data_IF_162788835997
#
_entry.id   IF_162788835997
#
_cell.length_a   1.000
_cell.length_b   1.000
_cell.length_c   1.000
_cell.angle_alpha   90.00
_cell.angle_beta   90.00
_cell.angle_gamma   90.00
#
_symmetry.space_group_name_H-M   'P 1'
#
loop_
_entity.id
_entity.type
_entity.pdbx_description
1 polymer ?
#
# COMPACT_ATOMS: atom_id res chain seq x y z
N UNK A 1 17.60 20.34 -3.83
CA UNK A 1 16.39 19.43 -4.82
C UNK A 1 16.20 18.68 -4.82
N UNK A 2 17.00 17.81 -4.86
CA UNK A 2 17.28 16.22 -4.47
C UNK A 2 16.36 15.75 -3.96
N UNK A 3 17.11 16.00 -2.34
CA UNK A 3 16.88 15.84 -0.63
C UNK A 3 14.90 16.12 -0.97
N UNK A 4 14.66 17.21 -1.33
CA UNK A 4 13.27 17.73 -1.44
C UNK A 4 12.03 16.32 -2.06
N UNK A 5 13.15 16.43 -2.81
CA UNK A 5 12.39 15.33 -4.26
C UNK A 5 11.93 13.79 -3.12
N UNK A 6 13.53 13.50 -2.85
CA UNK A 6 13.41 12.29 -1.95
C UNK A 6 12.26 12.12 -1.08
N UNK A 7 12.37 13.32 -0.08
CA UNK A 7 11.13 13.15 0.32
C UNK A 7 10.20 13.28 0.20
N UNK A 8 9.59 13.93 -0.83
CA UNK A 8 8.17 13.91 -1.25
C UNK A 8 7.85 12.02 -1.74
N UNK A 9 8.71 11.64 -2.67
CA UNK A 9 8.40 10.22 -2.64
C UNK A 9 8.46 9.17 -1.26
N UNK A 10 9.09 9.72 -0.38
CA UNK A 10 9.10 9.13 0.74
C UNK A 10 7.99 9.33 1.63
N UNK A 11 7.53 10.20 1.52
CA UNK A 11 6.04 10.80 1.99
C UNK A 11 4.82 10.10 1.19
N UNK A 12 5.03 10.29 -0.10
CA UNK A 12 3.65 9.00 -1.45
C UNK A 12 3.70 7.67 -0.98
N UNK A 13 5.36 7.25 -0.28
CA UNK A 13 4.88 6.06 0.04
C UNK A 13 4.42 5.58 0.97
N UNK A 14 4.58 6.25 1.95
CA UNK A 14 4.14 6.35 3.20
C UNK A 14 2.70 6.50 3.55
N UNK A 15 1.97 7.60 2.34
CA UNK A 15 0.86 7.66 2.05
C UNK A 15 -0.08 5.98 1.59
N UNK A 16 0.74 5.59 0.48
CA UNK A 16 0.30 4.43 -0.02
C UNK A 16 0.27 3.31 0.82
N UNK A 17 1.07 3.12 1.81
CA UNK A 17 1.18 2.21 3.11
C UNK A 17 0.18 2.01 3.75
N UNK A 18 -0.49 3.19 4.00
CA UNK A 18 -1.31 3.62 5.06
C UNK A 18 -2.62 3.64 3.94
N UNK A 19 -2.93 3.56 3.26
CA UNK A 19 -3.94 3.44 1.88
C UNK A 19 -4.56 1.95 1.93
N UNK A 20 -3.30 1.39 1.56
CA UNK A 20 -2.73 -0.37 1.65
C UNK A 20 -3.95 -0.94 3.24
N UNK A 21 -3.08 -0.40 4.22
CA UNK A 21 -3.80 -0.97 5.63
C UNK A 21 -4.97 -0.53 5.84
N UNK A 22 -5.39 0.88 5.49
CA UNK A 22 -6.85 1.02 5.60
C UNK A 22 -7.50 -0.16 4.78
N UNK A 23 -7.60 -0.32 3.51
CA UNK A 23 -7.87 -1.03 2.07
C UNK A 23 -8.35 -2.33 2.92
N UNK A 24 -7.25 -2.66 3.41
CA UNK A 24 -7.32 -4.49 4.08
C UNK A 24 -8.12 -3.88 5.28
N UNK A 25 -8.42 -3.68 6.08
CA UNK A 25 -9.16 -3.51 7.17
C UNK A 25 -10.40 -3.14 6.84
N UNK A 26 -10.96 -2.16 6.07
CA UNK A 26 -12.13 -2.08 5.12
C UNK A 26 -12.62 -3.72 5.03
N UNK A 27 -11.44 -4.27 3.92
CA UNK A 27 -12.32 -5.66 3.13
C UNK A 27 -11.77 -6.70 4.56
N UNK A 28 -11.50 -6.79 6.04
CA UNK A 28 -11.53 -8.11 6.14
C UNK A 28 -13.29 -7.55 7.10
N UNK A 29 -13.19 -6.56 7.73
CA UNK A 29 -13.76 -6.08 8.43
C UNK A 29 -15.71 -5.75 7.66
N UNK A 30 -16.55 -6.09 7.73
CA UNK A 30 -17.47 -5.72 7.36
C UNK A 30 -18.25 -4.62 7.42
N UNK A 31 -17.36 -3.65 7.79
CA UNK A 31 -18.15 -2.37 8.97
C UNK A 31 -19.28 -1.34 7.61
N UNK A 32 -19.63 -1.51 6.24
CA UNK A 32 -20.67 -0.83 6.04
C UNK A 32 -21.40 -1.36 4.69
N UNK A 33 -21.61 -2.53 4.23
CA UNK A 33 -22.33 -3.26 3.60
C UNK A 33 -23.50 -2.02 3.16
N UNK A 34 -24.09 -1.19 3.83
CA UNK A 34 -25.05 -0.32 3.70
C UNK A 34 -24.48 1.14 3.74
N UNK A 35 -24.44 2.08 2.68
CA UNK A 35 -24.18 3.35 2.66
C UNK A 35 -23.02 3.85 2.20
N UNK A 36 -22.81 5.07 2.36
CA UNK A 36 -21.92 6.32 2.33
C UNK A 36 -20.24 5.33 2.29
N UNK A 37 -19.55 4.60 3.14
CA UNK A 37 -18.53 4.18 3.72
C UNK A 37 -18.07 2.97 2.57
N UNK A 38 -19.44 2.17 1.96
CA UNK A 38 -19.21 1.76 0.66
C UNK A 38 -18.47 2.42 -0.66
N UNK A 39 -18.85 3.37 -0.74
CA UNK A 39 -17.88 4.39 -1.88
C UNK A 39 -16.77 4.39 -1.41
N UNK A 40 -16.43 4.76 -0.16
CA UNK A 40 -14.98 5.34 0.45
C UNK A 40 -13.98 4.06 0.11
N UNK A 41 -14.83 2.71 0.33
CA UNK A 41 -14.15 1.33 0.20
C UNK A 41 -13.89 1.34 -0.62
N UNK A 42 -15.09 1.13 -1.71
CA UNK A 42 -14.48 0.96 -3.23
C UNK A 42 -13.55 2.20 -3.83
N UNK A 43 -13.27 2.98 -3.47
CA UNK A 43 -12.32 3.95 -4.12
C UNK A 43 -11.11 4.11 -3.73
N UNK A 44 -10.72 3.28 -2.32
CA UNK A 44 -9.50 3.27 -2.24
C UNK A 44 -9.61 1.54 -2.18
N UNK A 45 -10.04 0.78 -2.61
CA UNK A 45 -10.03 -0.33 -3.41
C UNK A 45 -9.40 -0.26 -4.94
N UNK A 46 -10.26 0.45 -5.51
CA UNK A 46 -9.74 0.99 -6.80
C UNK A 46 -8.14 1.63 -6.85
N UNK A 47 -8.05 2.45 -6.01
CA UNK A 47 -6.59 2.72 -5.91
C UNK A 47 -5.10 1.65 -5.49
N UNK A 48 -5.86 0.99 -4.81
CA UNK A 48 -4.50 -0.31 -4.20
C UNK A 48 -4.74 -1.57 -4.87
N UNK A 49 -5.69 -1.58 -5.32
CA UNK A 49 -5.86 -2.51 -6.33
C UNK A 49 -5.06 -3.09 -7.56
N UNK A 50 -4.66 -2.03 -8.21
CA UNK A 50 -3.45 -2.54 -9.71
C UNK A 50 -2.08 -2.95 -8.63
N UNK A 51 -1.58 -2.39 -7.71
CA UNK A 51 -0.22 -2.96 -6.82
C UNK A 51 -0.68 -4.27 -6.12
N UNK A 52 -1.94 -4.49 -4.87
CA UNK A 52 -2.06 -5.29 -4.24
C UNK A 52 -2.61 -6.36 -4.66
N UNK A 53 -3.33 -6.31 -5.74
CA UNK A 53 -3.64 -7.02 -7.11
C UNK A 53 -2.74 -8.13 -7.46
N UNK A 54 -1.34 -7.34 -7.96
CA UNK A 54 -0.68 -8.37 -8.33
C UNK A 54 -0.20 -9.36 -7.39
N UNK A 55 0.08 -9.37 -6.07
CA UNK A 55 0.07 -10.05 -5.20
C UNK A 55 -0.97 -11.29 -5.09
N UNK A 56 -2.22 -10.51 -4.73
CA UNK A 56 -3.12 -11.85 -4.60
C UNK A 56 -3.47 -13.02 -6.18
N UNK A 57 -2.54 -12.41 -6.97
CA UNK A 57 -2.53 -13.68 -7.86
C UNK A 57 -1.81 -14.94 -7.72
N UNK A 58 -0.29 -14.42 -6.19
CA UNK A 58 0.30 -14.92 -6.43
C UNK A 58 0.29 -15.85 -5.00
N UNK A 59 -0.46 -15.44 -3.84
CA UNK A 59 -0.89 -15.33 -2.65
C UNK A 59 -2.20 -15.99 -2.73
N UNK A 60 -2.31 -17.08 -2.46
CA UNK A 60 -3.94 -17.39 -1.67
C UNK A 60 -4.21 -16.88 -0.80
N UNK A 61 -5.86 -16.87 -0.65
CA UNK A 61 -6.19 -16.35 0.75
C UNK A 61 -6.38 -17.36 1.44
N UNK A 62 -6.14 -17.34 2.63
CA UNK A 62 -5.75 -18.37 3.64
C UNK A 62 -7.10 -17.64 5.09
N UNK A 63 -8.20 -18.92 5.04
CA UNK A 63 -9.71 -18.78 5.63
C UNK A 63 -10.50 -17.54 5.73
N UNK A 64 -10.41 -17.08 3.98
CA UNK A 64 -11.53 -15.85 4.10
C UNK A 64 -10.09 -14.62 4.25
N UNK A 65 -9.23 -14.82 4.90
CA UNK A 65 -8.49 -13.20 5.14
C UNK A 65 -7.46 -13.33 3.52
N UNK A 66 -7.20 -11.88 3.14
CA UNK A 66 -6.44 -11.96 2.08
C UNK A 66 -4.88 -11.24 3.07
N UNK A 67 -3.93 -12.00 2.75
CA UNK A 67 -2.46 -11.98 3.30
C UNK A 67 -1.73 -11.23 2.00
N UNK A 68 -2.10 -10.94 1.20
CA UNK A 68 -1.64 -10.12 -0.25
C UNK A 68 -1.15 -8.75 0.64
N UNK A 69 -1.91 -7.70 1.31
CA UNK A 69 -1.49 -6.11 1.38
C UNK A 69 -0.33 -6.01 2.21
N UNK A 70 -0.07 -7.38 3.00
CA UNK A 70 1.13 -7.60 4.08
C UNK A 70 2.12 -7.75 3.29
N UNK A 71 2.14 -8.30 2.12
CA UNK A 71 3.31 -8.93 0.98
C UNK A 71 3.49 -7.51 0.25
N UNK A 72 2.70 -6.52 -0.15
CA UNK A 72 2.39 -5.54 -0.76
C UNK A 72 3.19 -4.34 0.21
N UNK A 73 2.84 -4.23 1.28
CA UNK A 73 3.65 -3.35 2.27
C UNK A 73 4.74 -3.67 2.29
N UNK A 74 5.52 -4.99 2.28
CA UNK A 74 6.80 -5.40 2.70
C UNK A 74 7.69 -5.03 0.96
N UNK A 75 6.69 -5.72 -0.10
CA UNK A 75 7.72 -4.90 -1.05
C UNK A 75 7.62 -3.19 -1.38
N UNK A 76 6.91 -2.47 -0.81
CA UNK A 76 7.04 -0.53 -0.53
C UNK A 76 8.28 -0.67 0.39
N UNK A 77 8.45 -0.79 1.39
CA UNK A 77 9.52 -1.00 2.65
C UNK A 77 10.30 -1.52 1.95
N UNK A 78 11.01 -2.38 1.19
CA UNK A 78 12.09 -2.72 0.52
C UNK A 78 12.39 -1.62 -0.63
N UNK A 79 11.33 -0.99 -1.39
CA UNK A 79 11.66 -0.61 -2.17
C UNK A 79 12.37 1.08 -2.01
N UNK A 80 11.71 1.64 -1.00
CA UNK A 80 11.91 2.67 -0.24
C UNK A 80 13.24 2.41 0.39
N UNK A 81 13.58 1.40 1.00
CA UNK A 81 14.80 1.17 1.58
C UNK A 81 16.01 1.37 0.51
N UNK A 82 16.06 0.46 -0.58
CA UNK A 82 16.59 0.50 -2.04
C UNK A 82 17.09 2.32 -2.40
N UNK A 83 15.44 2.69 -2.22
CA UNK A 83 15.75 4.36 -2.76
C UNK A 83 16.73 4.42 -2.17
N UNK A 84 16.36 4.95 -0.68
CA UNK A 84 17.34 5.59 0.09
C UNK A 84 19.07 5.33 -0.21
N UNK A 85 18.68 3.67 0.00
CA UNK A 85 20.32 3.06 0.31
C UNK A 85 20.83 4.01 -1.45
N UNK A 86 20.52 3.64 -1.88
CA UNK A 86 21.22 4.07 -3.36
C UNK A 86 21.39 5.90 -3.52
N UNK A 87 20.51 6.47 -3.39
CA UNK A 87 20.23 7.77 -3.09
C UNK A 87 21.42 8.22 -2.11
N UNK A 88 21.29 8.42 -0.83
CA UNK A 88 21.84 9.04 0.26
C UNK A 88 23.37 9.18 0.00
N UNK A 89 24.31 8.01 -1.21
CA UNK A 89 25.93 8.21 -1.18
C UNK A 89 26.07 9.43 -1.97
N UNK A 90 25.32 9.37 -3.26
CA UNK A 90 24.91 10.84 -3.91
C UNK A 90 24.72 12.28 -3.56
N UNK A 91 24.47 12.19 -2.22
CA UNK A 91 24.22 13.64 -1.70
C UNK A 91 25.42 13.93 -1.02
N UNK A 92 26.10 13.11 0.31
CA UNK A 92 27.10 13.24 0.54
C UNK A 92 28.55 13.22 -0.06
#
# INVERSE_FOLDING_TARGET
MIITFLRLVDEAISLYTFLILVNSALSWVPLGRLGMMSGIAAAINAICEPFVGLFRRIIPTFGGIDFSPFVAILALMALRRILTAILLPTVY
#
